data_IF_244652182128
#
_entry.id   IF_244652182128
#
_cell.length_a   1.000
_cell.length_b   1.000
_cell.length_c   1.000
_cell.angle_alpha   90.00
_cell.angle_beta   90.00
_cell.angle_gamma   90.00
#
_symmetry.space_group_name_H-M   'P 1'
#
loop_
_entity.id
_entity.type
_entity.pdbx_description
1 polymer ?
#
# COMPACT_ATOMS: atom_id res chain seq x y z
N UNK A 1 -14.23 -22.23 17.69
CA UNK A 1 -13.50 -21.48 18.69
C UNK A 1 -12.28 -21.12 18.68
N UNK A 2 -11.60 -19.79 18.73
CA UNK A 2 -10.66 -19.38 18.49
C UNK A 2 -10.06 -19.68 19.81
N UNK A 3 -9.10 -20.70 19.61
CA UNK A 3 -7.83 -21.13 20.58
C UNK A 3 -7.05 -20.25 20.69
N UNK A 4 -7.34 -19.62 21.89
CA UNK A 4 -6.14 -18.41 22.38
C UNK A 4 -5.01 -18.88 22.92
N UNK A 5 -3.94 -18.58 22.28
CA UNK A 5 -2.58 -18.94 22.26
C UNK A 5 -1.96 -18.06 23.86
N UNK A 6 -1.49 -18.79 24.58
CA UNK A 6 -0.91 -18.62 26.03
C UNK A 6 0.61 -18.84 25.79
N UNK A 7 1.34 -17.59 25.37
CA UNK A 7 2.62 -18.29 25.59
C UNK A 7 3.39 -17.63 26.85
N UNK A 8 3.72 -18.49 27.85
CA UNK A 8 4.65 -18.42 29.04
C UNK A 8 5.65 -17.77 28.92
N UNK A 9 6.06 -16.91 29.17
CA UNK A 9 7.24 -16.29 30.01
C UNK A 9 7.98 -16.24 31.58
N UNK A 10 9.23 -16.90 31.74
CA UNK A 10 9.22 -16.67 33.08
C UNK A 10 9.81 -15.63 33.73
N UNK A 11 8.93 -15.32 34.83
CA UNK A 11 9.41 -13.87 35.06
C UNK A 11 10.28 -13.66 36.22
N UNK A 12 11.08 -13.00 36.27
CA UNK A 12 12.07 -13.08 37.76
C UNK A 12 11.39 -12.77 38.92
N UNK A 13 11.35 -13.81 40.15
CA UNK A 13 10.78 -13.33 41.18
C UNK A 13 10.71 -12.11 42.14
N UNK A 14 12.25 -11.33 41.37
CA UNK A 14 11.88 -9.66 41.71
C UNK A 14 10.77 -8.84 41.36
N UNK A 15 10.18 -9.42 40.22
CA UNK A 15 9.60 -8.37 39.67
C UNK A 15 8.10 -8.24 39.58
N UNK A 16 7.31 -8.96 41.00
CA UNK A 16 6.31 -8.79 41.15
C UNK A 16 6.21 -8.58 42.99
N UNK A 17 6.19 -6.83 43.00
CA UNK A 17 5.67 -6.39 44.25
C UNK A 17 4.47 -6.55 44.64
N UNK A 18 4.08 -7.50 45.58
CA UNK A 18 2.67 -8.01 45.98
C UNK A 18 1.61 -7.24 46.13
N UNK A 19 1.67 -6.15 46.07
CA UNK A 19 0.52 -4.93 46.09
C UNK A 19 -0.04 -4.63 44.67
N UNK A 20 -1.15 -5.38 44.09
CA UNK A 20 -2.02 -4.64 43.12
C UNK A 20 -1.36 -4.61 41.76
N UNK A 21 -1.52 -5.47 40.78
CA UNK A 21 -0.74 -5.36 39.70
C UNK A 21 -1.67 -5.33 38.50
N UNK A 22 -1.37 -4.63 37.38
CA UNK A 22 -2.09 -3.97 35.81
C UNK A 22 -0.35 -4.39 35.20
N UNK A 23 -0.26 -5.41 34.19
CA UNK A 23 0.52 -5.53 33.88
C UNK A 23 0.62 -5.05 32.24
N UNK A 24 0.78 -4.44 32.02
CA UNK A 24 0.99 -4.03 30.69
C UNK A 24 2.27 -3.88 29.70
N UNK A 25 1.86 -4.76 28.56
CA UNK A 25 3.02 -5.35 27.71
C UNK A 25 2.84 -4.51 26.44
N UNK A 26 4.22 -4.08 25.72
CA UNK A 26 3.87 -3.86 24.12
C UNK A 26 4.98 -4.51 23.18
N UNK A 27 4.34 -4.99 22.28
CA UNK A 27 5.35 -5.42 21.62
C UNK A 27 6.19 -4.64 20.25
N UNK A 28 7.03 -4.77 20.16
CA UNK A 28 8.08 -3.60 19.09
C UNK A 28 8.66 -4.66 18.06
N UNK A 29 8.73 -4.69 16.77
CA UNK A 29 9.93 -5.28 15.94
C UNK A 29 10.78 -4.92 16.08
N UNK A 30 11.75 -6.08 15.75
CA UNK A 30 13.10 -5.02 15.82
C UNK A 30 13.66 -4.26 14.95
N UNK A 31 14.48 -3.01 14.63
CA UNK A 31 15.27 -2.30 13.88
C UNK A 31 15.98 -2.89 13.32
N UNK A 32 16.81 -3.90 13.73
CA UNK A 32 18.08 -4.24 13.38
C UNK A 32 17.67 -5.71 12.28
N UNK A 33 16.83 -6.70 12.73
CA UNK A 33 16.86 -7.57 12.04
C UNK A 33 15.35 -8.37 12.07
N UNK A 34 14.47 -7.74 10.93
CA UNK A 34 12.99 -7.67 10.47
C UNK A 34 12.24 -9.14 11.01
N UNK A 35 13.34 -10.23 11.37
CA UNK A 35 12.54 -11.56 11.41
C UNK A 35 12.61 -11.79 12.92
N UNK A 36 12.84 -10.91 13.79
CA UNK A 36 12.71 -10.99 15.39
C UNK A 36 11.54 -9.59 15.87
N UNK A 37 11.01 -10.13 17.20
CA UNK A 37 10.06 -9.09 17.68
C UNK A 37 10.53 -8.87 19.05
N UNK A 38 10.21 -7.94 19.74
CA UNK A 38 10.44 -7.48 21.20
C UNK A 38 9.63 -7.59 22.00
N UNK A 39 9.04 -8.49 22.89
CA UNK A 39 7.91 -7.88 23.78
C UNK A 39 8.67 -7.26 25.13
N UNK A 40 8.00 -6.16 24.99
CA UNK A 40 8.60 -5.41 26.53
C UNK A 40 7.21 -5.46 27.49
N UNK A 41 7.18 -5.51 28.49
CA UNK A 41 6.53 -5.35 29.67
C UNK A 41 6.97 -4.37 30.96
N UNK A 42 6.00 -3.59 31.40
CA UNK A 42 5.68 -2.71 32.43
C UNK A 42 4.36 -3.12 33.75
N UNK A 43 4.97 -3.19 34.67
CA UNK A 43 4.10 -3.43 36.17
C UNK A 43 3.93 -1.80 36.51
N UNK A 44 2.46 -1.35 36.78
CA UNK A 44 2.05 -0.35 36.88
C UNK A 44 0.90 -0.78 38.10
N UNK A 45 1.85 0.14 39.44
CA UNK A 45 1.04 0.32 40.32
C UNK A 45 0.19 0.89 41.04
N UNK A 46 -0.45 1.85 39.77
CA UNK A 46 -0.95 2.89 40.43
C UNK A 46 -1.57 4.07 38.46
N UNK A 47 -2.98 4.14 38.76
CA UNK A 47 -3.64 4.91 37.50
C UNK A 47 -2.94 6.38 37.07
N UNK A 48 -2.36 6.68 38.01
CA UNK A 48 -1.53 8.31 37.61
C UNK A 48 0.08 8.27 37.23
N UNK A 49 0.81 8.64 36.26
CA UNK A 49 1.69 8.66 35.99
C UNK A 49 2.58 9.04 36.45
N UNK A 50 3.59 8.18 37.30
CA UNK A 50 4.98 8.27 37.86
C UNK A 50 5.74 8.23 36.89
N UNK A 51 7.09 8.59 37.10
CA UNK A 51 8.34 8.33 36.22
C UNK A 51 8.94 6.90 36.56
N UNK A 52 8.18 6.18 37.12
CA UNK A 52 9.36 4.81 37.54
C UNK A 52 8.74 3.38 36.45
N UNK A 53 7.87 3.96 35.84
CA UNK A 53 7.06 2.71 34.75
C UNK A 53 8.71 2.62 33.46
N UNK A 54 9.33 1.87 33.76
CA UNK A 54 10.89 1.12 32.73
C UNK A 54 10.21 -0.35 32.19
N UNK A 55 9.89 0.35 30.80
CA UNK A 55 9.73 -1.06 30.01
C UNK A 55 10.80 -2.23 30.38
N UNK A 56 10.82 -3.27 30.79
CA UNK A 56 11.47 -4.20 30.82
C UNK A 56 11.37 -5.41 29.47
N UNK A 57 12.64 -5.54 28.74
CA UNK A 57 12.54 -6.33 27.76
C UNK A 57 12.67 -8.13 28.32
N UNK A 58 11.14 -9.01 27.90
CA UNK A 58 11.17 -10.00 28.52
C UNK A 58 11.71 -11.10 27.16
N UNK A 59 12.01 -11.00 26.81
CA UNK A 59 12.65 -11.66 25.28
C UNK A 59 12.27 -11.28 23.72
N UNK A 60 13.32 -12.17 23.21
CA UNK A 60 13.02 -12.29 21.21
C UNK A 60 12.55 -13.29 20.88
N UNK A 61 11.81 -13.21 20.04
CA UNK A 61 10.80 -14.06 19.29
C UNK A 61 11.61 -14.12 17.87
N UNK A 62 12.14 -15.15 17.67
CA UNK A 62 13.09 -15.42 16.39
C UNK A 62 12.29 -16.26 15.24
N UNK A 63 12.37 -15.93 14.25
CA UNK A 63 11.23 -17.11 13.21
C UNK A 63 11.99 -18.58 12.64
N UNK A 64 13.30 -18.28 13.20
CA UNK A 64 14.53 -19.47 13.57
C UNK A 64 14.16 -20.65 14.70
N UNK A 65 13.76 -19.82 15.66
CA UNK A 65 13.55 -20.69 16.79
C UNK A 65 11.98 -21.62 16.74
N UNK A 66 11.10 -20.98 15.74
CA UNK A 66 9.84 -21.70 15.60
C UNK A 66 10.07 -22.84 14.42
N UNK A 67 11.14 -22.88 13.86
CA UNK A 67 11.67 -23.91 12.70
C UNK A 67 12.47 -25.31 13.87
N UNK A 68 13.13 -24.86 14.29
CA UNK A 68 13.74 -26.13 15.25
C UNK A 68 12.46 -27.15 16.33
N UNK A 69 11.36 -26.47 16.51
CA UNK A 69 10.57 -27.08 17.50
C UNK A 69 9.77 -28.01 16.95
N UNK A 70 9.74 -28.26 15.74
CA UNK A 70 9.22 -29.77 15.33
C UNK A 70 8.86 -30.67 15.67
N UNK A 71 9.43 -31.26 16.70
CA UNK A 71 9.36 -32.69 17.37
C UNK A 71 8.54 -32.78 18.87
N UNK A 72 8.00 -31.43 19.71
CA UNK A 72 7.07 -31.12 20.64
C UNK A 72 5.84 -31.57 19.73
N UNK A 73 5.10 -32.28 20.66
CA UNK A 73 3.48 -32.30 20.53
C UNK A 73 2.73 -32.15 21.18
N UNK A 74 3.39 -30.24 21.32
CA UNK A 74 2.69 -28.97 22.17
C UNK A 74 2.38 -27.83 21.22
N UNK A 75 1.00 -27.78 21.24
CA UNK A 75 0.56 -26.38 20.41
C UNK A 75 1.71 -25.80 19.82
N UNK A 76 1.85 -25.94 18.60
CA UNK A 76 2.52 -25.40 17.83
C UNK A 76 2.02 -23.47 17.58
N UNK A 77 2.65 -22.38 18.09
CA UNK A 77 1.91 -20.92 18.13
C UNK A 77 2.62 -20.80 15.94
N UNK A 78 1.80 -20.16 15.39
CA UNK A 78 2.13 -19.34 14.50
C UNK A 78 1.79 -17.67 14.66
N UNK A 79 3.08 -17.05 14.67
CA UNK A 79 3.38 -15.60 14.04
C UNK A 79 3.62 -15.82 12.99
N UNK A 80 2.86 -15.77 11.60
CA UNK A 80 2.88 -14.87 10.61
C UNK A 80 3.12 -14.08 10.46
N UNK A 81 4.08 -13.48 9.89
CA UNK A 81 4.80 -11.93 9.56
C UNK A 81 4.40 -12.44 7.78
N UNK A 82 3.77 -12.17 7.84
CA UNK A 82 3.20 -11.61 6.31
C UNK A 82 3.86 -10.53 5.62
N UNK A 83 4.74 -10.56 5.01
CA UNK A 83 5.61 -9.98 3.94
C UNK A 83 4.37 -9.51 3.09
N UNK A 84 3.90 -8.15 3.26
CA UNK A 84 2.74 -8.22 2.09
C UNK A 84 3.63 -8.18 0.96
N UNK A 85 3.96 -9.19 0.36
CA UNK A 85 4.44 -9.07 -1.17
C UNK A 85 2.87 -8.88 -1.68
N UNK A 86 2.94 -8.71 -3.21
CA UNK A 86 1.86 -7.88 -4.19
C UNK A 86 0.62 -9.09 -3.98
N UNK A 87 0.10 -8.79 -3.09
CA UNK A 87 -1.18 -10.16 -3.30
C UNK A 87 -2.15 -9.27 -4.31
N UNK A 88 -3.31 -10.27 -4.65
CA UNK A 88 -3.84 -9.95 -5.75
C UNK A 88 -5.01 -8.92 -4.99
N UNK A 89 -5.50 -7.85 -5.30
CA UNK A 89 -6.30 -6.92 -4.83
C UNK A 89 -7.50 -7.72 -4.63
N UNK A 90 -7.80 -8.57 -5.57
CA UNK A 90 -9.22 -9.23 -5.03
C UNK A 90 -9.14 -10.19 -4.00
N UNK A 91 -8.02 -11.01 -3.57
CA UNK A 91 -8.18 -12.08 -2.48
C UNK A 91 -8.02 -11.09 -1.74
N UNK A 92 -7.31 -9.88 -1.51
CA UNK A 92 -7.04 -8.96 0.04
C UNK A 92 -9.06 -8.44 0.38
N UNK A 93 -9.53 -8.30 -0.77
CA UNK A 93 -11.51 -7.53 -0.68
C UNK A 93 -12.19 -9.15 0.15
N UNK A 94 -10.91 -10.23 -1.05
CA UNK A 94 -12.42 -11.37 -0.49
C UNK A 94 -12.19 -11.84 1.00
N UNK A 95 -11.22 -12.07 1.53
CA UNK A 95 -10.53 -11.90 2.69
C UNK A 95 -11.36 -10.89 3.99
N UNK A 96 -11.46 -9.62 3.27
CA UNK A 96 -11.99 -8.95 4.03
C UNK A 96 -13.42 -8.63 4.14
N UNK A 97 -14.33 -9.23 2.99
CA UNK A 97 -15.52 -9.60 3.10
C UNK A 97 -15.84 -10.67 3.96
N UNK A 98 -15.06 -11.64 4.00
CA UNK A 98 -14.87 -12.99 5.15
C UNK A 98 -15.06 -12.47 6.59
N UNK A 99 -13.80 -11.72 6.70
CA UNK A 99 -13.95 -10.94 8.20
C UNK A 99 -14.82 -9.87 8.65
N UNK A 100 -15.30 -8.89 7.54
CA UNK A 100 -16.84 -8.32 7.45
C UNK A 100 -18.24 -9.13 8.12
N UNK A 101 -18.32 -10.74 7.49
CA UNK A 101 -19.28 -11.78 8.08
C UNK A 101 -19.14 -11.90 8.62
N UNK A 102 -17.83 -12.42 9.37
CA UNK A 102 -17.51 -12.97 10.58
C UNK A 102 -18.18 -11.58 11.83
N UNK A 103 -17.54 -10.91 11.91
CA UNK A 103 -17.86 -9.27 12.42
C UNK A 103 -19.39 -9.19 12.54
N UNK A 104 -20.13 -9.15 12.00
CA UNK A 104 -21.47 -8.85 11.44
C UNK A 104 -22.30 -10.24 12.49
N UNK A 105 -22.19 -11.66 12.21
CA UNK A 105 -22.37 -12.43 13.26
C UNK A 105 -22.04 -12.32 14.57
N UNK A 106 -21.17 -11.73 14.76
CA UNK A 106 -20.53 -11.69 16.58
C UNK A 106 -20.47 -10.17 17.08
N UNK A 107 -21.15 -9.28 16.24
CA UNK A 107 -21.45 -8.10 16.79
C UNK A 107 -22.72 -8.14 17.75
N UNK A 108 -22.49 -7.83 19.06
CA UNK A 108 -23.36 -7.19 19.67
C UNK A 108 -24.25 -6.11 19.73
N UNK A 109 -23.69 -4.76 19.22
CA UNK A 109 -24.44 -3.56 18.83
C UNK A 109 -25.39 -3.89 17.67
N UNK A 110 -26.70 -3.77 17.55
CA UNK A 110 -27.60 -3.22 16.36
C UNK A 110 -26.86 -2.57 15.65
N UNK A 111 -26.52 -0.79 15.74
CA UNK A 111 -26.34 -0.32 14.88
C UNK A 111 -25.30 -0.58 14.34
N UNK A 112 -23.87 -1.56 14.56
CA UNK A 112 -22.99 -1.66 13.48
C UNK A 112 -23.23 -3.33 12.75
N UNK A 113 -23.79 -3.59 13.45
CA UNK A 113 -25.11 -4.65 12.60
C UNK A 113 -25.39 -4.43 11.64
N UNK A 114 -26.47 -3.30 11.61
CA UNK A 114 -27.09 -3.02 10.44
C UNK A 114 -26.33 -1.96 9.73
N UNK A 115 -25.21 -1.28 9.69
CA UNK A 115 -24.48 -0.55 8.78
C UNK A 115 -24.02 -1.53 8.30
N UNK A 116 -23.05 -2.81 8.75
CA UNK A 116 -22.17 -3.65 7.66
C UNK A 116 -23.21 -4.44 6.84
N UNK A 117 -24.36 -4.77 7.42
CA UNK A 117 -25.88 -5.15 6.18
C UNK A 117 -26.13 -4.26 5.26
N UNK A 118 -26.55 -3.15 5.73
CA UNK A 118 -27.08 -2.49 4.63
C UNK A 118 -25.77 -1.84 3.24
N UNK A 119 -24.53 -1.74 4.14
CA UNK A 119 -22.99 -1.18 3.36
C UNK A 119 -23.13 -2.16 2.63
N UNK A 120 -23.05 -3.64 2.55
CA UNK A 120 -23.18 -5.13 2.00
C UNK A 120 -24.34 -4.91 1.04
N UNK A 121 -25.62 -4.71 1.47
CA UNK A 121 -26.62 -4.99 0.20
C UNK A 121 -26.43 -3.38 -0.74
N UNK A 122 -25.81 -2.62 0.04
CA UNK A 122 -25.24 -1.20 -1.12
C UNK A 122 -24.42 -1.84 -2.45
N UNK A 123 -23.69 -2.11 -1.52
CA UNK A 123 -22.28 -2.82 -2.60
C UNK A 123 -22.79 -4.38 -3.66
N UNK A 124 -23.45 -4.70 -3.12
CA UNK A 124 -24.49 -5.83 -4.33
C UNK A 124 -25.11 -5.24 -5.00
N UNK A 125 -25.98 -4.06 -4.72
CA UNK A 125 -26.89 -3.72 -6.03
C UNK A 125 -26.50 -2.74 -6.87
N UNK A 126 -25.09 -1.86 -6.15
CA UNK A 126 -23.95 -0.94 -7.14
C UNK A 126 -23.79 -2.62 -7.86
N UNK A 127 -23.18 -3.44 -7.52
CA UNK A 127 -22.73 -4.72 -8.59
C UNK A 127 -23.92 -4.80 -9.34
N UNK A 128 -25.16 -5.04 -8.96
CA UNK A 128 -25.69 -5.33 -10.16
C UNK A 128 -26.04 -4.43 -11.46
N UNK A 129 -26.46 -3.57 -10.82
CA UNK A 129 -26.02 -2.10 -11.59
C UNK A 129 -25.36 -1.65 -12.42
N UNK A 130 -24.15 -1.75 -12.47
CA UNK A 130 -23.09 -1.96 -12.98
C UNK A 130 -22.85 -3.08 -13.92
N UNK A 131 -23.42 -4.70 -13.77
CA UNK A 131 -23.53 -5.47 -14.52
C UNK A 131 -24.19 -5.36 -15.22
N UNK A 132 -25.76 -4.58 -15.11
CA UNK A 132 -26.89 -4.28 -16.13
C UNK A 132 -26.54 -3.28 -16.74
N UNK A 133 -25.97 -1.94 -16.45
CA UNK A 133 -25.28 -1.10 -17.33
C UNK A 133 -24.11 -1.82 -18.37
N UNK A 134 -23.01 -2.97 -17.77
CA UNK A 134 -22.05 -3.56 -18.81
C UNK A 134 -22.85 -3.86 -19.66
N UNK A 135 -23.59 -5.32 -20.05
CA UNK A 135 -24.58 -5.50 -20.72
C UNK A 135 -25.31 -4.56 -22.03
N UNK A 136 -25.88 -3.67 -21.43
CA UNK A 136 -26.15 -2.31 -21.53
C UNK A 136 -25.55 -1.81 -22.85
N UNK A 137 -24.29 -1.66 -23.03
CA UNK A 137 -22.94 -1.09 -23.55
C UNK A 137 -22.57 -2.33 -24.59
N UNK A 138 -23.14 -3.08 -24.56
CA UNK A 138 -22.59 -3.69 -26.14
C UNK A 138 -21.96 -5.66 -25.07
N UNK A 139 -21.79 -5.15 -23.88
CA UNK A 139 -21.76 -6.45 -23.43
C UNK A 139 -20.07 -6.79 -23.29
N UNK A 140 -19.55 -7.63 -23.48
CA UNK A 140 -17.88 -8.46 -23.29
C UNK A 140 -17.13 -8.07 -24.63
N UNK A 141 -17.67 -8.09 -25.51
CA UNK A 141 -17.30 -7.65 -27.15
C UNK A 141 -17.01 -6.15 -27.58
N UNK A 142 -17.21 -5.45 -26.89
CA UNK A 142 -17.53 -3.97 -26.98
C UNK A 142 -16.42 -3.40 -25.86
N UNK A 143 -16.57 -4.21 -24.57
CA UNK A 143 -15.61 -3.63 -23.57
C UNK A 143 -14.48 -4.35 -24.21
N UNK A 144 -14.05 -5.59 -24.10
CA UNK A 144 -12.89 -5.86 -24.99
C UNK A 144 -12.34 -5.24 -25.99
N UNK A 145 -13.43 -4.71 -27.03
CA UNK A 145 -12.78 -3.66 -28.14
C UNK A 145 -12.17 -2.45 -27.60
N UNK A 146 -12.96 -1.76 -26.88
CA UNK A 146 -12.65 -0.27 -25.76
C UNK A 146 -11.24 -0.79 -25.56
N UNK A 147 -11.10 -1.85 -24.62
CA UNK A 147 -9.86 -1.90 -23.88
C UNK A 147 -8.62 -2.24 -24.94
N UNK A 148 -8.44 -3.07 -25.46
CA UNK A 148 -7.91 -3.29 -26.68
C UNK A 148 -7.11 -1.76 -27.19
N UNK A 149 -8.00 -1.21 -27.59
CA UNK A 149 -8.30 -0.03 -28.55
C UNK A 149 -7.34 1.06 -28.15
N UNK A 150 -7.76 1.03 -26.33
CA UNK A 150 -6.90 2.13 -25.68
C UNK A 150 -5.44 1.77 -25.24
N UNK A 151 -5.07 0.13 -25.16
CA UNK A 151 -4.51 -0.27 -24.79
C UNK A 151 -2.95 0.11 -25.83
N UNK A 152 -3.68 0.31 -27.53
CA UNK A 152 -3.11 0.02 -28.58
C UNK A 152 -2.54 1.63 -28.52
N UNK A 153 -3.69 2.17 -28.51
CA UNK A 153 -3.44 3.98 -28.33
C UNK A 153 -2.71 4.68 -27.31
N UNK A 154 -2.25 4.05 -26.20
CA UNK A 154 -1.41 3.83 -25.46
C UNK A 154 -0.26 3.75 -25.76
N UNK A 155 0.13 2.35 -26.59
CA UNK A 155 0.89 2.13 -26.67
C UNK A 155 1.88 2.99 -27.79
N UNK A 156 0.70 3.65 -28.78
CA UNK A 156 1.47 4.65 -29.80
C UNK A 156 1.35 5.95 -29.07
N UNK A 157 1.06 6.52 -28.63
CA UNK A 157 1.42 8.10 -28.07
C UNK A 157 2.77 7.29 -26.91
N UNK A 158 3.09 6.30 -26.54
CA UNK A 158 4.34 6.05 -25.89
C UNK A 158 5.77 6.04 -26.67
N UNK A 159 4.96 5.67 -27.94
CA UNK A 159 6.22 5.36 -29.64
C UNK A 159 6.61 6.85 -29.52
N UNK A 160 5.58 7.63 -29.98
CA UNK A 160 5.69 9.29 -31.04
C UNK A 160 6.59 9.65 -29.04
N UNK A 161 6.43 9.69 -28.15
CA UNK A 161 6.94 9.78 -27.25
C UNK A 161 8.64 9.85 -26.53
N UNK A 162 8.46 8.43 -27.39
CA UNK A 162 10.48 7.68 -27.42
C UNK A 162 10.85 8.55 -28.60
N UNK A 163 10.01 8.39 -29.65
CA UNK A 163 10.96 8.94 -30.82
C UNK A 163 10.99 10.32 -30.33
N UNK A 164 10.16 11.25 -30.36
CA UNK A 164 10.51 12.37 -29.43
C UNK A 164 12.03 12.94 -28.57
N UNK A 165 11.56 11.77 -28.02
CA UNK A 165 12.88 11.76 -26.75
C UNK A 165 14.38 11.28 -27.72
N UNK A 166 14.11 10.95 -28.66
CA UNK A 166 15.72 10.94 -29.33
C UNK A 166 15.66 11.44 -30.56
N UNK A 167 14.92 12.67 -30.24
CA UNK A 167 15.22 13.64 -31.05
C UNK A 167 16.25 15.11 -30.22
N UNK A 168 14.99 16.60 -30.24
CA UNK A 168 15.85 17.39 -29.13
C UNK A 168 14.73 17.86 -28.46
N UNK A 169 14.95 16.80 -27.32
CA UNK A 169 13.79 17.06 -26.17
C UNK A 169 13.76 17.94 -25.46
N UNK A 170 12.66 19.06 -25.50
CA UNK A 170 12.47 20.74 -24.78
C UNK A 170 14.17 21.27 -25.08
N UNK A 171 14.20 21.30 -26.54
CA UNK A 171 15.61 21.56 -26.74
C UNK A 171 16.64 21.67 -26.15
N UNK A 172 17.34 20.48 -25.51
CA UNK A 172 18.28 19.89 -24.75
C UNK A 172 18.99 19.01 -25.42
N UNK A 173 20.12 19.73 -26.04
CA UNK A 173 20.93 18.69 -26.66
C UNK A 173 21.28 17.92 -26.07
N UNK A 174 20.82 16.48 -26.11
CA UNK A 174 21.23 15.13 -25.49
C UNK A 174 22.27 14.23 -26.92
N UNK A 175 23.11 13.28 -25.93
CA UNK A 175 23.47 12.85 -26.37
C UNK A 175 23.12 11.65 -27.34
N UNK A 176 23.33 12.22 -28.94
CA UNK A 176 22.48 11.81 -29.76
C UNK A 176 22.50 10.51 -30.22
N UNK A 177 24.00 9.56 -30.20
CA UNK A 177 24.32 8.43 -30.50
C UNK A 177 23.51 7.39 -29.29
N UNK A 178 23.99 8.01 -27.90
CA UNK A 178 23.17 7.56 -26.48
C UNK A 178 21.61 7.21 -26.19
N UNK A 179 20.93 8.25 -27.00
CA UNK A 179 19.70 8.11 -26.80
C UNK A 179 19.03 7.81 -27.89
N UNK A 180 19.40 7.06 -28.95
CA UNK A 180 19.35 6.39 -30.34
C UNK A 180 19.38 4.88 -29.76
N UNK A 181 20.28 4.87 -29.12
CA UNK A 181 20.52 3.34 -28.74
C UNK A 181 19.39 2.77 -27.49
N UNK A 182 19.10 4.08 -26.60
CA UNK A 182 18.38 3.85 -25.77
C UNK A 182 16.50 4.07 -25.85
N UNK A 183 16.85 4.49 -27.43
CA UNK A 183 15.14 5.27 -27.92
C UNK A 183 15.16 3.46 -28.85
N UNK A 184 16.18 2.98 -29.16
CA UNK A 184 15.78 1.84 -29.71
C UNK A 184 15.47 0.64 -29.12
N UNK A 185 16.30 0.35 -27.97
CA UNK A 185 16.14 -0.70 -26.89
C UNK A 185 14.32 -0.78 -26.00
N UNK A 186 13.50 0.89 -25.81
CA UNK A 186 12.71 0.67 -25.01
C UNK A 186 11.57 0.82 -26.37
N UNK A 187 11.95 1.40 -27.81
CA UNK A 187 10.98 0.78 -28.61
C UNK A 187 10.84 -0.75 -28.86
N UNK A 188 11.82 -1.31 -29.26
CA UNK A 188 12.15 -3.13 -29.14
C UNK A 188 10.84 -3.68 -28.09
N UNK A 189 10.82 -3.19 -26.93
CA UNK A 189 10.35 -3.69 -25.68
C UNK A 189 8.67 -3.26 -25.93
N UNK A 190 8.31 -2.43 -26.60
CA UNK A 190 7.30 -1.76 -26.65
C UNK A 190 6.56 -2.64 -27.66
N UNK A 191 7.20 -2.87 -28.67
CA UNK A 191 6.68 -3.55 -30.03
C UNK A 191 6.61 -5.73 -29.39
N UNK A 192 7.27 -5.25 -29.26
CA UNK A 192 6.95 -7.03 -28.08
C UNK A 192 5.83 -7.03 -27.57
N UNK A 193 5.79 -5.90 -26.54
CA UNK A 193 4.04 -5.46 -25.54
C UNK A 193 3.49 -5.71 -26.99
N UNK A 194 3.34 -4.97 -27.71
CA UNK A 194 2.06 -5.12 -29.09
C UNK A 194 1.83 -6.84 -29.29
N UNK A 195 2.82 -7.51 -29.54
CA UNK A 195 2.95 -8.81 -30.39
C UNK A 195 2.20 -9.65 -29.33
N UNK A 196 2.71 -9.55 -27.99
CA UNK A 196 2.04 -9.92 -26.52
C UNK A 196 0.43 -9.70 -26.28
N UNK A 197 -0.06 -8.51 -26.46
CA UNK A 197 -1.22 -8.18 -25.90
C UNK A 197 -2.12 -8.68 -27.26
N UNK A 198 -2.11 -8.73 -28.57
CA UNK A 198 -2.57 -9.11 -29.67
C UNK A 198 -2.46 -10.95 -29.20
N UNK A 199 -1.74 -11.71 -28.76
CA UNK A 199 -1.62 -13.05 -28.65
C UNK A 199 -2.32 -13.58 -27.45
N UNK A 200 -2.83 -12.66 -26.37
CA UNK A 200 -3.49 -12.54 -25.00
C UNK A 200 -4.86 -12.27 -25.34
N UNK A 201 -5.15 -11.10 -26.35
CA UNK A 201 -6.59 -10.85 -26.33
C UNK A 201 -7.74 -12.10 -26.09
N UNK A 202 -7.64 -12.94 -26.45
CA UNK A 202 -8.64 -14.16 -26.01
C UNK A 202 -9.06 -14.48 -24.69
N UNK A 203 -7.64 -14.42 -24.29
CA UNK A 203 -7.62 -14.45 -22.52
C UNK A 203 -8.01 -13.58 -22.09
N UNK A 204 -7.59 -12.09 -22.03
CA UNK A 204 -8.67 -11.20 -21.56
C UNK A 204 -10.03 -11.10 -21.93
N UNK A 205 -10.20 -11.93 -22.77
CA UNK A 205 -11.78 -11.97 -23.61
C UNK A 205 -12.69 -12.62 -21.91
N UNK A 206 -12.07 -13.42 -21.49
CA UNK A 206 -12.48 -14.33 -21.05
C UNK A 206 -12.08 -13.64 -19.40
N UNK A 207 -10.92 -13.57 -19.14
CA UNK A 207 -11.06 -12.55 -17.56
C UNK A 207 -12.25 -11.68 -17.81
N UNK A 208 -12.25 -10.80 -18.39
CA UNK A 208 -13.64 -9.74 -18.50
C UNK A 208 -14.98 -9.94 -18.53
N UNK A 209 -15.17 -11.45 -19.42
CA UNK A 209 -16.50 -11.71 -19.71
C UNK A 209 -17.16 -12.47 -18.13
N UNK A 210 -15.74 -13.27 -17.01
CA UNK A 210 -15.60 -13.85 -15.83
C UNK A 210 -15.83 -12.39 -14.81
N UNK A 211 -14.99 -11.02 -15.04
CA UNK A 211 -15.03 -9.92 -14.11
C UNK A 211 -16.77 -9.59 -14.36
N UNK A 212 -17.41 -9.40 -15.37
CA UNK A 212 -18.54 -9.02 -15.40
C UNK A 212 -19.47 -10.21 -14.79
N UNK A 213 -19.77 -11.71 -14.81
CA UNK A 213 -20.09 -12.14 -13.95
C UNK A 213 -20.08 -12.05 -12.55
N UNK A 214 -19.00 -12.22 -12.35
CA UNK A 214 -18.33 -11.93 -10.70
C UNK A 214 -19.03 -10.91 -10.02
N UNK A 215 -19.42 -9.85 -11.09
CA UNK A 215 -20.05 -8.77 -10.18
C UNK A 215 -21.33 -8.89 -9.43
N UNK A 216 -21.91 -9.78 -9.79
CA UNK A 216 -23.38 -10.83 -8.76
C UNK A 216 -22.71 -10.46 -7.11
N UNK A 217 -21.72 -10.95 -6.83
CA UNK A 217 -21.33 -10.65 -5.66
C UNK A 217 -20.77 -9.13 -4.98
N UNK A 218 -20.56 -8.24 -5.90
CA UNK A 218 -20.60 -6.92 -5.30
C UNK A 218 -19.63 -5.88 -6.67
N UNK A 219 -19.63 -4.79 -6.07
CA UNK A 219 -18.78 -3.43 -7.11
C UNK A 219 -17.28 -3.90 -6.46
N UNK A 220 -17.21 -3.66 -5.18
CA UNK A 220 -16.12 -3.61 -4.44
C UNK A 220 -14.85 -4.97 -5.03
N UNK A 221 -15.44 -5.89 -5.33
CA UNK A 221 -15.28 -7.10 -5.75
C UNK A 221 -14.99 -6.89 -7.30
N UNK A 222 -15.35 -5.97 -7.88
CA UNK A 222 -15.41 -5.78 -9.56
C UNK A 222 -14.19 -4.80 -9.59
N UNK A 223 -14.36 -3.66 -8.94
CA UNK A 223 -13.01 -2.94 -8.51
C UNK A 223 -11.73 -3.37 -8.98
N UNK A 224 -11.60 -4.28 -7.54
CA UNK A 224 -10.77 -4.77 -7.19
C UNK A 224 -9.63 -6.04 -8.50
N UNK A 225 -11.13 -6.68 -9.33
CA UNK A 225 -10.28 -7.41 -10.31
C UNK A 225 -9.87 -6.33 -11.41
N UNK A 226 -10.69 -5.21 -11.51
CA UNK A 226 -10.31 -4.21 -12.90
C UNK A 226 -9.20 -3.77 -12.33
N UNK A 227 -8.66 -3.54 -10.82
CA UNK A 227 -7.23 -3.11 -10.61
C UNK A 227 -6.37 -3.94 -10.63
N UNK A 228 -6.56 -5.24 -10.56
CA UNK A 228 -5.72 -6.69 -11.17
C UNK A 228 -5.71 -6.72 -12.58
N UNK A 229 -6.77 -6.29 -13.42
CA UNK A 229 -6.31 -6.03 -14.81
C UNK A 229 -5.32 -5.20 -14.94
N UNK A 230 -5.59 -4.06 -14.63
CA UNK A 230 -5.19 -2.41 -14.78
C UNK A 230 -3.25 -3.06 -14.53
N UNK A 231 -3.10 -3.53 -13.46
CA UNK A 231 -1.71 -4.39 -13.15
C UNK A 231 -1.08 -4.75 -14.45
N UNK A 232 -1.82 -5.86 -14.39
CA UNK A 232 -1.07 -6.67 -16.00
C UNK A 232 -1.26 -5.70 -17.21
N UNK A 233 -1.93 -5.14 -17.21
CA UNK A 233 -1.93 -3.48 -18.52
C UNK A 233 -0.59 -2.86 -18.79
N UNK A 234 -0.69 -2.42 -17.18
CA UNK A 234 0.58 -1.57 -17.17
C UNK A 234 1.61 -1.84 -16.46
N UNK A 235 2.29 -3.13 -17.09
CA UNK A 235 3.13 -4.01 -16.77
C UNK A 235 4.62 -3.47 -17.19
N UNK A 236 4.13 -3.12 -19.18
CA UNK A 236 5.45 -2.65 -19.60
C UNK A 236 6.10 -1.48 -19.32
N UNK A 237 5.04 -0.56 -18.75
CA UNK A 237 5.56 0.83 -17.97
C UNK A 237 6.47 0.57 -16.67
N UNK A 238 5.72 -0.40 -15.77
CA UNK A 238 6.80 -0.60 -14.47
C UNK A 238 7.94 -1.19 -14.97
N UNK A 239 8.06 -2.01 -16.34
CA UNK A 239 9.28 -2.66 -17.20
C UNK A 239 10.66 -1.05 -17.05
N UNK A 240 9.61 -0.26 -17.86
CA UNK A 240 10.58 0.74 -18.68
C UNK A 240 10.84 2.22 -17.03
N UNK A 241 10.06 1.72 -16.22
CA UNK A 241 10.46 2.70 -15.34
C UNK A 241 11.62 1.67 -14.18
N UNK A 242 11.57 0.44 -14.07
CA UNK A 242 12.71 -0.23 -13.78
C UNK A 242 13.74 -0.35 -14.47
N UNK A 243 14.23 -0.30 -15.41
CA UNK A 243 14.90 -0.13 -16.30
C UNK A 243 16.10 1.11 -16.52
N UNK A 244 15.23 2.35 -16.56
CA UNK A 244 15.73 3.45 -16.42
C UNK A 244 16.12 3.95 -15.21
N UNK A 245 15.42 3.64 -13.93
CA UNK A 245 16.00 3.69 -12.68
C UNK A 245 17.09 3.13 -12.28
N UNK A 246 17.53 1.79 -12.86
CA UNK A 246 18.59 1.04 -12.26
C UNK A 246 19.55 1.40 -13.43
N UNK A 247 19.33 2.16 -14.58
CA UNK A 247 20.22 2.80 -15.43
C UNK A 247 20.89 4.22 -14.86
N UNK A 248 19.22 4.92 -13.83
CA UNK A 248 20.06 5.73 -13.50
C UNK A 248 20.81 5.92 -12.08
N UNK A 249 20.37 5.00 -11.36
CA UNK A 249 21.41 4.64 -10.28
C UNK A 249 22.96 4.75 -10.76
N UNK A 250 23.03 3.26 -11.49
CA UNK A 250 24.45 2.98 -12.38
C UNK A 250 25.31 4.47 -12.52
N UNK A 251 24.69 5.41 -13.09
CA UNK A 251 25.09 6.37 -13.29
C UNK A 251 25.69 7.28 -12.14
N UNK A 252 24.71 7.29 -11.33
CA UNK A 252 24.92 8.41 -9.95
C UNK A 252 25.91 7.69 -9.16
N UNK A 253 25.92 6.62 -9.18
CA UNK A 253 27.10 5.31 -8.45
C UNK A 253 28.09 5.41 -8.80
N UNK A 254 28.24 5.07 -10.26
CA UNK A 254 29.64 5.12 -11.18
C UNK A 254 29.82 6.79 -10.93
N UNK A 255 29.33 8.05 -11.13
CA UNK A 255 29.51 9.36 -11.13
C UNK A 255 30.24 9.99 -9.14
N UNK A 256 29.85 8.95 -8.72
CA UNK A 256 30.22 9.25 -7.34
C UNK A 256 31.45 8.50 -6.70
N UNK A 257 31.72 7.31 -7.41
CA UNK A 257 32.72 6.28 -7.39
C UNK A 257 34.11 7.05 -8.36
N UNK A 258 33.56 7.43 -9.36
CA UNK A 258 34.91 8.28 -9.91
C UNK A 258 35.47 10.16 -9.39
N UNK A 259 33.82 10.68 -9.13
CA UNK A 259 34.56 12.22 -8.28
C UNK A 259 35.04 11.42 -7.06
N UNK A 260 35.17 10.43 -5.97
CA UNK A 260 35.81 9.90 -5.49
C UNK A 260 37.48 9.45 -5.81
N UNK A 261 37.36 8.67 -6.75
CA UNK A 261 38.92 8.55 -6.98
C UNK A 261 39.68 9.81 -7.59
N UNK A 262 38.89 10.86 -8.23
CA UNK A 262 39.48 11.98 -8.52
C UNK A 262 39.87 12.40 -7.29
N UNK A 263 39.61 12.32 -5.69
CA UNK A 263 39.97 13.25 -5.13
C UNK A 263 41.09 12.59 -4.41
N UNK A 264 41.82 11.33 -5.45
CA UNK A 264 42.90 10.63 -5.32
C UNK A 264 43.31 9.74 -3.97
N UNK A 265 41.85 9.82 -3.18
CA UNK A 265 42.25 8.81 -2.03
C UNK A 265 41.49 7.37 -1.87
N UNK A 266 42.75 5.78 -2.41
CA UNK A 266 42.05 5.16 -2.37
C UNK A 266 41.73 3.78 -0.83
N UNK A 267 40.51 3.37 -0.42
CA UNK A 267 40.66 2.70 0.68
C UNK A 267 41.44 1.46 0.57
N UNK A 268 42.49 1.29 0.86
CA UNK A 268 42.72 -0.63 0.75
C UNK A 268 42.61 -1.25 2.03
N UNK A 269 41.54 -2.05 1.95
CA UNK A 269 41.18 -2.51 3.40
C UNK A 269 41.56 -3.99 3.63
N UNK A 270 42.97 -4.00 2.88
CA UNK A 270 43.82 -5.06 3.22
C UNK A 270 44.85 -4.80 4.01
N UNK A 271 44.82 -3.36 4.22
CA UNK A 271 45.97 -2.78 5.14
C UNK A 271 45.33 -1.48 5.85
N UNK A 272 44.14 -1.69 6.13
CA UNK A 272 43.66 -1.19 6.51
C UNK A 272 43.81 0.88 6.63
N UNK A 273 44.24 1.36 5.30
CA UNK A 273 44.87 2.19 5.45
C UNK A 273 44.47 3.00 3.64
N UNK A 274 44.52 4.08 3.72
CA UNK A 274 44.64 5.35 2.58
C UNK A 274 45.23 5.28 1.73
N UNK A 275 45.42 4.50 0.42
CA UNK A 275 47.11 4.67 -0.75
C UNK A 275 46.39 5.96 -2.09
N UNK A 276 47.41 6.56 -2.49
CA UNK A 276 47.12 7.22 -3.55
C UNK A 276 47.20 6.62 -4.89
N UNK A 277 46.10 6.66 -5.59
CA UNK A 277 46.12 6.38 -7.32
C UNK A 277 47.23 7.01 -7.83
N UNK A 278 47.42 5.77 -8.84
CA UNK A 278 48.85 6.56 -9.70
C UNK A 278 48.29 6.96 -10.69
N UNK A 279 49.01 8.25 -11.81
CA UNK A 279 48.60 9.15 -12.85
C UNK A 279 47.28 8.64 -13.58
N UNK A 280 48.12 7.38 -13.82
CA UNK A 280 47.32 6.54 -15.49
C UNK A 280 45.98 6.04 -14.80
N UNK A 281 45.66 5.98 -13.22
CA UNK A 281 44.53 5.40 -12.89
C UNK A 281 43.60 6.58 -12.68
N UNK A 282 44.04 7.77 -12.68
CA UNK A 282 43.24 8.94 -12.19
C UNK A 282 43.23 9.58 -13.58
N UNK A 283 43.82 9.43 -14.51
CA UNK A 283 43.70 10.03 -16.03
C UNK A 283 42.67 9.02 -16.89
N UNK A 284 42.52 7.61 -16.33
CA UNK A 284 41.32 6.85 -16.78
C UNK A 284 40.03 7.35 -16.14
N UNK A 285 40.25 7.43 -14.96
CA UNK A 285 38.39 7.64 -13.79
C UNK A 285 38.62 9.25 -14.53
N UNK A 286 38.90 10.14 -15.06
CA UNK A 286 38.34 11.58 -15.25
C UNK A 286 38.14 11.25 -16.76
N UNK A 287 38.50 9.91 -17.22
CA UNK A 287 37.92 10.05 -18.60
C UNK A 287 36.56 9.31 -18.48
N UNK A 288 36.30 8.65 -17.98
CA UNK A 288 35.23 7.69 -17.58
C UNK A 288 34.08 8.23 -16.32
N UNK A 289 34.43 9.63 -15.39
CA UNK A 289 33.83 11.10 -14.54
C UNK A 289 33.30 11.81 -15.66
N UNK A 290 33.99 12.29 -16.87
CA UNK A 290 33.55 13.51 -17.54
C UNK A 290 32.40 12.32 -18.65
N UNK A 291 32.88 10.89 -19.07
CA UNK A 291 31.92 10.38 -19.85
C UNK A 291 30.60 10.36 -19.28
N UNK A 292 30.35 9.73 -17.85
CA UNK A 292 29.55 9.64 -17.07
C UNK A 292 28.65 10.95 -16.96
N UNK A 293 29.29 11.96 -17.01
CA UNK A 293 28.57 13.39 -16.50
C UNK A 293 27.89 13.92 -18.04
N UNK A 294 28.72 13.50 -19.19
CA UNK A 294 28.00 13.84 -20.36
C UNK A 294 26.69 12.92 -20.89
N UNK A 295 27.01 11.63 -20.29
CA UNK A 295 25.54 10.54 -20.73
C UNK A 295 24.52 10.97 -19.53
N UNK A 296 24.54 11.43 -18.31
CA UNK A 296 23.47 11.65 -17.27
C UNK A 296 22.54 12.97 -17.60
N UNK A 297 22.24 13.62 -18.04
CA UNK A 297 21.63 14.38 -18.71
C UNK A 297 20.42 13.52 -19.68
N UNK A 298 20.99 12.82 -20.75
CA UNK A 298 20.23 11.86 -21.24
C UNK A 298 19.47 10.77 -20.67
N UNK A 299 20.29 10.32 -19.30
CA UNK A 299 19.87 9.14 -18.75
C UNK A 299 18.60 9.71 -17.44
N UNK A 300 18.81 11.26 -17.35
CA UNK A 300 17.93 11.85 -16.05
C UNK A 300 16.11 12.07 -17.02
N UNK A 301 16.81 12.56 -17.96
CA UNK A 301 15.08 12.68 -19.19
C UNK A 301 14.62 11.55 -19.37
N UNK A 302 14.96 10.55 -19.20
CA UNK A 302 14.39 9.24 -19.93
C UNK A 302 13.70 8.54 -18.22
N UNK A 303 14.85 9.23 -16.92
CA UNK A 303 14.42 8.44 -15.86
C UNK A 303 12.85 9.09 -15.60
N UNK A 304 13.10 10.44 -15.71
CA UNK A 304 11.82 11.57 -15.93
C UNK A 304 10.76 11.22 -16.16
N UNK A 305 10.56 10.94 -17.81
CA UNK A 305 9.60 10.96 -18.13
C UNK A 305 8.99 9.15 -17.91
N UNK A 306 9.33 8.32 -17.68
CA UNK A 306 9.42 6.98 -17.18
C UNK A 306 8.98 6.73 -15.69
N UNK A 307 9.38 7.54 -14.87
CA UNK A 307 8.90 7.78 -14.01
C UNK A 307 7.52 8.68 -13.38
N UNK A 308 6.81 9.35 -14.34
CA UNK A 308 5.64 10.19 -14.66
C UNK A 308 4.75 9.09 -14.96
N UNK A 309 4.99 8.20 -16.02
CA UNK A 309 4.23 7.33 -16.69
C UNK A 309 3.72 6.59 -14.93
N UNK A 310 4.77 6.30 -14.66
CA UNK A 310 5.13 5.37 -13.21
C UNK A 310 3.76 6.14 -12.47
N UNK A 311 4.09 7.14 -12.06
CA UNK A 311 3.20 8.10 -11.28
C UNK A 311 1.82 8.34 -11.88
N UNK A 312 1.52 8.29 -13.01
CA UNK A 312 -0.01 8.10 -13.05
C UNK A 312 -0.55 6.84 -13.07
N UNK A 313 0.29 5.66 -13.62
CA UNK A 313 0.21 4.53 -13.21
C UNK A 313 -0.60 4.06 -11.61
N UNK A 314 0.00 4.63 -10.95
CA UNK A 314 0.11 4.15 -9.12
C UNK A 314 -1.08 5.28 -8.78
N UNK A 315 -1.20 6.59 -9.29
CA UNK A 315 -2.55 6.90 -8.93
C UNK A 315 -3.85 6.69 -9.39
N UNK A 316 -3.62 6.09 -10.61
CA UNK A 316 -5.20 5.19 -11.39
C UNK A 316 -5.22 4.17 -10.22
N UNK A 317 -4.23 3.24 -9.80
CA UNK A 317 -4.25 2.03 -8.82
C UNK A 317 -4.92 2.46 -7.93
N UNK A 318 -3.99 4.53 -7.11
CA UNK A 318 -4.90 4.79 -5.45
C UNK A 318 -6.16 4.92 -5.74
N UNK A 319 -6.71 5.21 -7.09
CA UNK A 319 -7.78 5.45 -7.06
C UNK A 319 -8.98 4.55 -7.17
N UNK A 320 -8.98 3.49 -7.60
CA UNK A 320 -9.51 2.08 -7.50
C UNK A 320 -9.37 1.84 -5.88
N UNK A 321 -8.28 1.79 -5.48
CA UNK A 321 -8.21 1.18 -4.30
C UNK A 321 -8.87 2.09 -2.80
N UNK A 322 -8.90 3.22 -3.28
CA UNK A 322 -9.41 4.22 -2.51
C UNK A 322 -10.83 4.44 -2.86
N UNK A 323 -11.45 3.85 -4.18
CA UNK A 323 -13.42 3.80 -4.64
C UNK A 323 -13.57 2.83 -3.47
N UNK A 324 -12.45 1.85 -3.43
CA UNK A 324 -13.25 0.18 -3.15
C UNK A 324 -13.37 0.46 -1.33
N UNK A 325 -12.54 1.20 -0.73
CA UNK A 325 -12.28 1.87 0.36
C UNK A 325 -13.30 2.44 0.85
N UNK A 326 -13.79 3.41 -0.17
CA UNK A 326 -14.75 4.54 0.23
C UNK A 326 -16.31 3.52 0.06
N UNK A 327 -16.38 2.69 -0.38
CA UNK A 327 -17.81 1.52 -0.94
C UNK A 327 -17.50 0.59 0.83
N UNK A 328 -16.91 0.34 1.24
CA UNK A 328 -16.26 -0.60 2.29
C UNK A 328 -16.63 -0.01 3.62
N UNK A 329 -16.58 1.65 3.70
CA UNK A 329 -16.02 2.37 5.03
C UNK A 329 -17.92 3.29 5.36
N UNK A 330 -18.65 3.57 4.03
CA UNK A 330 -19.76 4.36 4.40
C UNK A 330 -20.70 3.84 5.13
N UNK A 331 -20.80 4.15 6.12
CA UNK A 331 -22.19 3.88 7.02
C UNK A 331 -23.30 4.05 7.01
N UNK A 332 -23.81 3.33 5.88
CA UNK A 332 -25.57 3.77 5.03
C UNK A 332 -26.57 3.67 5.91
N UNK A 333 -26.06 2.42 6.73
CA UNK A 333 -27.68 2.62 7.93
C UNK A 333 -27.48 4.05 8.95
N UNK A 334 -26.47 4.47 9.27
CA UNK A 334 -26.38 5.42 10.02
C UNK A 334 -26.93 6.90 9.77
N UNK A 335 -26.09 7.12 8.50
CA UNK A 335 -26.92 7.76 7.21
C UNK A 335 -28.52 8.36 7.13
N UNK A 336 -28.78 6.66 6.92
CA UNK A 336 -30.19 6.90 6.78
C UNK A 336 -31.04 7.22 7.85
N UNK A 337 -30.47 7.17 9.33
CA UNK A 337 -31.40 6.65 10.66
C UNK A 337 -31.05 8.34 10.84
N UNK A 338 -30.07 9.06 10.61
CA UNK A 338 -29.79 10.33 10.56
C UNK A 338 -30.97 11.14 9.88
N UNK A 339 -30.90 10.67 8.51
CA UNK A 339 -31.98 11.52 7.79
C UNK A 339 -33.70 10.83 7.87
N UNK A 340 -33.15 10.21 8.76
CA UNK A 340 -34.71 10.06 9.79
C UNK A 340 -35.48 10.48 10.55
N UNK A 341 -34.06 11.04 11.14
CA UNK A 341 -34.10 11.76 12.46
C UNK A 341 -34.87 10.46 13.76
N UNK A 342 -34.39 9.35 13.22
CA UNK A 342 -34.21 8.34 13.84
C UNK A 342 -33.29 8.68 15.84
N UNK A 343 -34.44 8.22 17.05
CA UNK A 343 -33.48 8.50 18.48
C UNK A 343 -32.66 7.59 18.30
N UNK A 344 -32.50 6.53 17.88
CA UNK A 344 -31.24 5.58 17.73
C UNK A 344 -29.98 6.00 17.72
N UNK A 345 -29.98 7.08 16.72
CA UNK A 345 -28.74 8.06 16.50
C UNK A 345 -28.36 9.11 17.44
N UNK A 346 -29.66 9.48 18.46
CA UNK A 346 -28.95 9.83 19.63
C UNK A 346 -27.88 9.83 20.36
N UNK A 347 -26.93 10.71 20.43
CA UNK A 347 -25.63 10.87 21.56
C UNK A 347 -26.36 11.54 22.50
N UNK A 348 -25.52 12.93 22.79
CA UNK A 348 -25.57 13.74 24.23
C UNK A 348 -26.86 14.40 24.29
N UNK A 349 -27.21 13.76 26.29
CA UNK A 349 -28.29 14.36 26.30
C UNK A 349 -28.86 15.76 27.47
N UNK A 350 -29.21 16.42 27.19
CA UNK A 350 -29.60 17.72 27.76
C UNK A 350 -30.28 17.25 28.84
N UNK A 351 -30.21 17.78 30.13
CA UNK A 351 -31.21 17.54 31.25
C UNK A 351 -31.07 19.21 31.64
N UNK A 352 -32.54 19.30 31.34
CA UNK A 352 -33.15 20.83 31.83
C UNK A 352 -33.73 20.29 33.13
N UNK A 353 -33.63 21.00 34.07
CA UNK A 353 -34.30 20.87 35.36
C UNK A 353 -35.47 22.47 35.37
N UNK A 354 -36.69 21.45 35.50
CA UNK A 354 -37.49 22.36 35.91
C UNK A 354 -38.05 22.65 36.96
N UNK A 355 -38.01 23.42 36.97
CA UNK A 355 -38.64 24.08 39.09
C UNK A 355 -40.12 24.09 38.79
N UNK A 356 -40.34 23.20 39.79
CA UNK A 356 -41.99 22.71 39.92
C UNK A 356 -42.16 23.05 41.47
N UNK A 357 -43.39 23.47 41.90
CA UNK A 357 -43.42 23.92 43.52
C UNK A 357 -43.44 22.94 44.70
N UNK A 358 -43.27 21.42 43.90
CA UNK A 358 -43.54 20.37 45.14
C UNK A 358 -42.32 19.09 44.72
N UNK A 359 -41.53 19.11 43.67
CA UNK A 359 -40.36 18.26 43.29
C UNK A 359 -39.78 19.12 42.20
N UNK A 360 -38.15 18.98 42.11
CA UNK A 360 -37.50 19.11 41.03
C UNK A 360 -37.61 18.24 40.57
N UNK A 361 -38.23 18.36 39.15
CA UNK A 361 -38.29 17.38 37.72
C UNK A 361 -36.97 17.43 36.68
N UNK A 362 -36.22 16.53 36.29
CA UNK A 362 -35.52 16.17 35.11
C UNK A 362 -36.28 16.23 34.01
N UNK A 363 -35.94 17.27 33.22
CA UNK A 363 -36.64 17.13 31.80
C UNK A 363 -35.32 16.79 31.03
N UNK A 364 -35.47 15.53 30.11
CA UNK A 364 -34.31 14.71 29.27
C UNK A 364 -34.68 15.25 28.14
N UNK A 365 -33.82 16.07 27.49
CA UNK A 365 -34.07 16.30 25.41
C UNK A 365 -32.80 15.96 25.18
N UNK A 366 -32.99 15.12 24.13
CA UNK A 366 -32.15 14.20 23.32
C UNK A 366 -31.90 15.25 22.36
N UNK A 367 -30.41 15.17 22.20
CA UNK A 367 -29.89 16.35 21.15
C UNK A 367 -29.38 14.87 20.12
N UNK A 368 -29.65 15.74 18.67
CA UNK A 368 -29.43 15.32 17.52
C UNK A 368 -27.76 15.47 17.35
N UNK A 369 -26.85 14.16 16.76
CA UNK A 369 -25.63 14.41 16.82
C UNK A 369 -25.31 14.97 15.68
N UNK A 370 -24.44 16.14 15.41
CA UNK A 370 -23.75 16.68 14.33
C UNK A 370 -23.18 15.39 12.89
N UNK A 371 -24.05 15.57 11.73
CA UNK A 371 -23.89 14.41 10.74
C UNK A 371 -22.13 14.10 10.73
N UNK A 372 -21.19 14.66 10.86
CA UNK A 372 -20.04 14.53 10.92
C UNK A 372 -19.39 13.06 11.73
N UNK A 373 -19.61 13.87 13.07
CA UNK A 373 -19.37 12.81 14.70
C UNK A 373 -20.38 11.28 14.69
N UNK A 374 -21.47 11.67 14.51
CA UNK A 374 -21.87 10.05 13.64
C UNK A 374 -21.63 9.48 12.87
N UNK A 375 -21.33 9.94 12.21
CA UNK A 375 -20.27 8.67 10.55
C UNK A 375 -19.26 8.55 11.30
N UNK A 376 -18.33 9.41 12.06
CA UNK A 376 -16.90 8.96 12.43
C UNK A 376 -17.39 8.29 13.76
N UNK A 377 -18.17 8.21 14.15
CA UNK A 377 -18.63 7.29 15.41
C UNK A 377 -19.48 5.20 14.72
N UNK A 378 -20.05 6.17 13.79
CA UNK A 378 -20.10 4.91 13.05
C UNK A 378 -19.27 4.33 11.67
N UNK A 379 -18.45 4.16 11.74
CA UNK A 379 -16.90 4.10 10.73
C UNK A 379 -16.61 2.38 10.59
N UNK A 380 -16.73 1.89 9.82
CA UNK A 380 -16.44 -0.17 9.86
C UNK A 380 -14.99 0.30 10.91
N UNK A 381 -14.90 -0.45 11.50
CA UNK A 381 -13.09 -0.48 12.31
C UNK A 381 -12.72 -1.36 11.41
N UNK A 382 -12.92 -2.20 10.77
CA UNK A 382 -12.21 -3.35 9.61
C UNK A 382 -11.26 -2.71 8.81
N UNK A 383 -11.46 -1.40 8.67
CA UNK A 383 -10.47 -0.81 7.50
C UNK A 383 -9.71 0.80 7.34
N UNK A 384 -8.67 0.31 7.92
CA UNK A 384 -7.94 1.48 8.59
C UNK A 384 -6.59 1.99 7.11
N UNK A 385 -7.72 2.82 6.46
CA UNK A 385 -6.26 3.13 5.34
C UNK A 385 -4.89 3.91 5.72
N UNK A 386 -3.91 3.17 5.52
CA UNK A 386 -2.44 3.55 5.96
C UNK A 386 -1.90 4.77 5.34
N UNK A 387 -1.41 5.97 6.00
CA UNK A 387 -0.97 6.97 5.90
C UNK A 387 -0.06 7.33 4.81
N UNK A 388 0.02 8.04 3.56
CA UNK A 388 1.02 8.18 2.56
C UNK A 388 2.01 8.61 3.26
N UNK A 389 3.18 8.24 3.04
CA UNK A 389 4.80 8.89 3.99
C UNK A 389 4.80 9.54 2.07
N UNK A 390 4.58 10.54 1.98
CA UNK A 390 5.20 11.23 1.09
C UNK A 390 6.72 11.53 0.84
N UNK A 391 7.12 12.23 2.17
CA UNK A 391 9.02 12.43 1.90
C UNK A 391 9.38 11.19 1.59
N UNK A 392 9.13 10.20 2.00
CA UNK A 392 9.86 8.39 1.92
C UNK A 392 9.68 8.23 0.27
N UNK A 393 8.23 8.77 -0.18
CA UNK A 393 8.16 8.38 -1.87
C UNK A 393 9.05 9.57 -2.62
N UNK A 394 9.17 10.64 -2.21
CA UNK A 394 10.46 12.08 -2.85
C UNK A 394 11.49 11.44 -2.79
N UNK A 395 12.02 10.63 -1.31
CA UNK A 395 13.42 10.68 -1.46
C UNK A 395 14.03 9.19 -2.05
N UNK A 396 13.08 8.38 -2.46
CA UNK A 396 13.04 7.35 -3.41
C UNK A 396 13.25 7.67 -4.70
N UNK A 397 12.48 8.12 -5.06
CA UNK A 397 12.70 9.35 -6.81
C UNK A 397 13.80 9.09 -6.31
N UNK A 398 14.47 10.56 -5.85
CA UNK A 398 15.66 11.56 -6.10
C UNK A 398 16.34 10.88 -5.75
N UNK A 399 16.76 9.33 -5.44
CA UNK A 399 17.50 8.50 -5.07
C UNK A 399 17.97 7.71 -5.89
N UNK A 400 16.36 7.26 -6.94
CA UNK A 400 16.97 6.58 -8.09
C UNK A 400 16.61 5.12 -7.29
N UNK A 401 15.43 4.85 -6.41
CA UNK A 401 15.41 3.79 -5.97
C UNK A 401 14.09 3.11 -6.15
N UNK A 402 13.61 2.03 -6.33
CA UNK A 402 12.29 1.52 -6.90
C UNK A 402 11.07 2.03 -6.13
N UNK A 403 9.85 2.42 -6.28
CA UNK A 403 8.70 2.82 -6.14
C UNK A 403 7.97 1.61 -6.03
N UNK A 404 7.87 0.70 -4.93
CA UNK A 404 7.16 -0.41 -5.01
C UNK A 404 5.36 -0.05 -4.96
N UNK A 405 4.67 -0.45 -5.33
CA UNK A 405 2.88 -0.66 -5.33
C UNK A 405 2.52 -0.29 -3.84
N UNK A 406 1.70 0.62 -3.56
CA UNK A 406 1.16 0.91 -2.32
C UNK A 406 0.28 0.88 -1.93
#
# INVERSE_FOLDING_TARGET
MSKNAVVYFPLSADFLNQKCHFLYGQMKLNVQDESCVYLYVVEVCSKRETSDNRLQLLGTISSDDALQNRKSKSSQVWIQLIKSGQQNASLIDLRQRSAQCKVWWTSSSQLVRFNLFLMMVIDLLLGFCFVAMFHSFGGTNKVLEIFLTSVKVIADELHELIEWLMGVPVGLKLNRPFSTVLGKFFLYHLYLWRTYIDVISPVVSTIISVCSTVGLIGLSFQLSLLSDLLTLASLHCHCFYVYAARLYGVALYGLTSTFRMLGGRKWNPLRSRFSLFSWDQLCVGMFIFCSLLLLLPTILVYYIVFLVLRLAVLAAHGSLKRLVWLINIFPSYSLLLWLCNSPSLAGDVQFEVVPLATSPTLRLVWVKLPLLSSLERSLNPCDIFPPLKWSALLSSALSGQLIYPL
#
